data_IF_405215456041
#
_entry.id   IF_405215456041
#
_cell.length_a   1.000
_cell.length_b   1.000
_cell.length_c   1.000
_cell.angle_alpha   90.00
_cell.angle_beta   90.00
_cell.angle_gamma   90.00
#
_symmetry.space_group_name_H-M   'P 1'
#
loop_
_entity.id
_entity.type
_entity.pdbx_description
1 polymer ?
#
# COMPACT_ATOMS: atom_id res chain seq x y z
N UNK A 1 -12.18 -9.71 -13.00
CA UNK A 1 -11.41 -9.42 -13.26
C UNK A 1 -10.02 -9.89 -12.26
N UNK A 2 -8.75 -10.04 -13.64
CA UNK A 2 -7.71 -10.34 -12.90
C UNK A 2 -6.67 -9.35 -12.06
N UNK A 3 -6.17 -10.21 -10.96
CA UNK A 3 -4.92 -9.34 -10.05
C UNK A 3 -3.99 -8.45 -11.00
N UNK A 4 -3.61 -8.91 -12.31
CA UNK A 4 -2.58 -8.63 -12.91
C UNK A 4 -3.25 -7.30 -13.88
N UNK A 5 -4.11 -6.95 -14.34
CA UNK A 5 -5.03 -6.02 -14.87
C UNK A 5 -5.46 -4.85 -13.67
N UNK A 6 -6.03 -5.22 -12.72
CA UNK A 6 -5.87 -4.20 -11.77
C UNK A 6 -4.34 -3.74 -11.24
N UNK A 7 -3.61 -4.54 -11.35
CA UNK A 7 -2.25 -3.84 -10.62
C UNK A 7 -1.91 -3.25 -11.75
N UNK A 8 -1.78 -2.89 -13.42
CA UNK A 8 -1.56 -2.61 -14.49
C UNK A 8 -1.92 -1.30 -14.81
N UNK A 9 -3.51 -1.23 -14.44
CA UNK A 9 -4.03 -0.15 -13.93
C UNK A 9 -3.61 1.16 -12.98
N UNK A 10 -3.72 0.04 -11.67
CA UNK A 10 -3.02 1.15 -10.18
C UNK A 10 -1.39 1.64 -11.13
N UNK A 11 -0.58 1.02 -11.45
CA UNK A 11 0.59 1.83 -11.91
C UNK A 11 0.30 2.81 -13.35
N UNK A 12 -0.91 2.57 -14.20
CA UNK A 12 -1.18 3.95 -15.25
C UNK A 12 -1.65 4.74 -14.07
N UNK A 13 -2.41 4.38 -13.21
CA UNK A 13 -2.95 6.01 -12.10
C UNK A 13 -1.63 6.59 -11.21
N UNK A 14 -0.79 5.89 -10.72
CA UNK A 14 0.42 6.16 -10.02
C UNK A 14 0.94 7.39 -10.45
N UNK A 15 1.14 8.04 -11.21
CA UNK A 15 1.90 9.28 -11.67
C UNK A 15 0.72 10.24 -11.12
N UNK A 16 -0.04 9.61 -11.33
CA UNK A 16 -1.32 11.09 -11.14
C UNK A 16 -1.62 10.90 -9.68
N UNK A 17 -1.63 10.11 -9.07
CA UNK A 17 -1.98 10.04 -7.50
C UNK A 17 -0.46 10.16 -6.28
N UNK A 18 0.56 10.18 -7.54
CA UNK A 18 2.02 10.39 -6.53
C UNK A 18 1.63 11.70 -6.82
N UNK A 19 1.01 12.83 -7.48
CA UNK A 19 1.45 14.21 -7.46
C UNK A 19 0.19 14.52 -6.41
N UNK A 20 -1.39 14.75 -6.98
CA UNK A 20 -2.02 15.07 -6.19
C UNK A 20 -2.17 14.95 -4.78
N UNK A 21 -1.30 13.70 -4.27
CA UNK A 21 -1.11 13.72 -2.53
C UNK A 21 -0.08 14.42 -2.24
N UNK A 22 0.70 14.50 -3.19
CA UNK A 22 2.16 15.92 -2.41
C UNK A 22 3.30 14.63 -2.41
N UNK A 23 3.09 13.51 -2.62
CA UNK A 23 4.12 12.54 -2.36
C UNK A 23 5.49 13.08 -3.01
N UNK A 24 5.65 14.05 -3.43
CA UNK A 24 7.23 14.43 -4.46
C UNK A 24 8.08 14.88 -3.92
N UNK A 25 7.93 14.02 -2.77
CA UNK A 25 9.46 14.03 -1.45
C UNK A 25 10.24 12.65 -1.95
N UNK A 26 9.45 11.80 -2.43
CA UNK A 26 9.68 10.60 -3.13
C UNK A 26 10.25 10.38 -4.29
N UNK A 27 10.73 9.93 -5.48
CA UNK A 27 11.11 9.88 -6.73
C UNK A 27 10.24 8.53 -6.97
N UNK A 28 8.66 8.28 -8.06
CA UNK A 28 8.30 7.91 -8.19
C UNK A 28 8.48 6.68 -8.59
N UNK A 29 9.65 5.84 -8.96
CA UNK A 29 9.80 4.58 -8.87
C UNK A 29 9.97 3.83 -7.54
N UNK A 30 10.40 4.97 -7.13
CA UNK A 30 9.98 4.28 -5.13
C UNK A 30 8.94 4.39 -4.91
N UNK A 31 7.82 5.10 -5.15
CA UNK A 31 6.34 4.95 -5.36
C UNK A 31 5.85 3.76 -6.17
N UNK A 32 5.88 3.44 -6.90
CA UNK A 32 5.53 2.80 -7.76
C UNK A 32 6.22 1.24 -6.75
N UNK A 33 7.20 0.97 -6.61
CA UNK A 33 7.60 -0.09 -6.12
C UNK A 33 7.11 -0.45 -4.44
N UNK A 34 6.50 0.44 -3.81
CA UNK A 34 5.37 0.84 -2.59
C UNK A 34 3.81 0.28 -3.05
N UNK A 35 3.50 0.21 -3.97
CA UNK A 35 2.47 -0.12 -4.28
C UNK A 35 2.85 -1.10 -4.65
N UNK A 36 3.55 -1.97 -5.65
CA UNK A 36 3.67 -3.14 -5.81
C UNK A 36 3.67 -4.27 -4.25
N UNK A 37 4.52 -3.52 -3.55
CA UNK A 37 5.09 -4.22 -2.36
C UNK A 37 3.37 -4.63 -1.72
N UNK A 38 2.47 -3.75 -1.91
CA UNK A 38 1.19 -3.86 -1.18
C UNK A 38 0.50 -4.46 -2.27
N UNK A 39 0.28 -5.26 -3.25
CA UNK A 39 0.01 -6.25 -4.03
C UNK A 39 0.62 -7.41 -3.83
N UNK A 40 2.29 -7.54 -3.54
CA UNK A 40 2.91 -9.06 -3.14
C UNK A 40 2.47 -9.40 -1.79
N UNK A 41 2.45 -8.46 -0.92
CA UNK A 41 2.06 -8.65 0.61
C UNK A 41 1.13 -9.99 0.79
N UNK A 42 0.22 -9.87 -0.34
CA UNK A 42 -1.16 -10.89 -0.37
C UNK A 42 -0.89 -12.24 -1.13
N UNK A 43 0.61 -12.38 -1.33
CA UNK A 43 0.81 -13.49 -2.43
C UNK A 43 0.73 -14.90 -1.94
N UNK A 44 0.49 -14.98 -0.62
CA UNK A 44 0.73 -16.27 -0.08
C UNK A 44 -0.95 -16.77 -0.16
N UNK A 45 -2.08 -15.86 -0.26
CA UNK A 45 -3.27 -16.08 -0.41
C UNK A 45 -3.82 -16.74 -1.77
N UNK A 46 -4.56 -18.03 -1.13
CA UNK A 46 -4.81 -19.55 -2.01
C UNK A 46 -6.31 -19.41 -2.42
N UNK A 47 -6.94 -18.71 -1.54
CA UNK A 47 -8.77 -18.59 -1.87
C UNK A 47 -8.66 -17.89 -2.43
N UNK A 48 -9.55 -18.41 -3.52
CA UNK A 48 -9.69 -17.56 -4.53
C UNK A 48 -10.83 -16.23 -4.62
N UNK A 49 -11.97 -16.88 -3.68
CA UNK A 49 -12.95 -15.48 -3.22
C UNK A 49 -12.51 -14.33 -2.24
N UNK A 50 -11.28 -14.57 -1.73
CA UNK A 50 -10.63 -13.51 -0.75
C UNK A 50 -9.96 -12.67 -2.10
N UNK A 51 -9.15 -13.13 -2.64
CA UNK A 51 -8.51 -12.29 -4.00
C UNK A 51 -9.93 -11.90 -4.50
N UNK A 52 -10.30 -11.89 -4.79
CA UNK A 52 -11.42 -11.31 -5.90
C UNK A 52 -12.65 -10.17 -4.66
N UNK A 53 -12.51 -10.47 -3.39
CA UNK A 53 -12.81 -9.24 -2.61
C UNK A 53 -11.73 -8.49 -2.58
N UNK A 54 -10.82 -8.44 -2.18
CA UNK A 54 -8.88 -7.73 -2.43
C UNK A 54 -9.24 -7.00 -3.55
N UNK A 55 -9.65 -7.39 -4.81
CA UNK A 55 -9.78 -7.05 -6.24
C UNK A 55 -10.65 -6.02 -6.21
N UNK A 56 -11.60 -5.86 -5.51
CA UNK A 56 -12.90 -5.13 -5.61
C UNK A 56 -12.75 -4.03 -5.23
N UNK A 57 -11.85 -4.33 -3.74
CA UNK A 57 -11.47 -3.42 -2.57
C UNK A 57 -10.50 -2.47 -3.71
N UNK A 58 -9.55 -2.85 -4.00
CA UNK A 58 -8.53 -1.91 -4.79
C UNK A 58 -9.57 -1.16 -6.06
N UNK A 59 -10.26 -1.62 -6.52
CA UNK A 59 -10.72 -0.83 -7.49
C UNK A 59 -11.32 0.15 -7.05
N UNK A 60 -12.56 -0.16 -6.04
CA UNK A 60 -12.51 1.06 -5.01
C UNK A 60 -11.83 2.05 -4.41
N UNK A 61 -10.91 1.83 -3.91
CA UNK A 61 -9.76 2.37 -3.42
C UNK A 61 -9.23 4.05 -4.76
N UNK A 62 -9.04 2.84 -5.92
CA UNK A 62 -8.58 3.22 -6.99
C UNK A 62 -9.68 4.62 -7.56
N UNK A 63 -11.07 4.01 -7.54
CA UNK A 63 -11.65 5.16 -7.30
C UNK A 63 -11.85 6.35 -6.53
N UNK A 64 -11.63 6.21 -5.57
CA UNK A 64 -11.51 6.89 -4.69
C UNK A 64 -10.02 7.97 -4.30
N UNK A 65 -9.54 7.61 -5.07
CA UNK A 65 -7.76 8.39 -5.56
C UNK A 65 -8.18 9.04 -6.43
N UNK A 66 -9.05 8.73 -7.36
CA UNK A 66 -9.43 9.44 -8.82
C UNK A 66 -10.40 10.56 -8.47
N UNK A 67 -11.14 10.15 -7.49
CA UNK A 67 -12.05 11.35 -6.94
C UNK A 67 -11.41 12.38 -5.94
N UNK A 68 -10.31 11.68 -5.21
CA UNK A 68 -9.77 12.99 -4.22
C UNK A 68 -10.60 12.70 -2.95
N UNK A 69 -11.45 11.54 -2.23
CA UNK A 69 -12.17 11.31 -1.72
C UNK A 69 -11.17 11.33 -0.21
N UNK A 70 -10.02 10.59 -0.77
CA UNK A 70 -9.08 10.54 0.48
C UNK A 70 -8.27 11.69 0.55
N UNK A 71 -8.17 11.57 2.76
CA UNK A 71 -7.13 13.38 2.80
C UNK A 71 -5.70 12.48 2.43
N UNK A 72 -4.70 13.67 1.74
CA UNK A 72 -3.50 12.96 1.41
C UNK A 72 -2.34 12.48 2.60
N UNK A 73 -2.53 12.95 3.58
CA UNK A 73 -2.08 12.73 4.97
C UNK A 73 -2.51 11.19 5.77
N UNK A 74 -3.58 11.26 5.46
CA UNK A 74 -3.96 9.60 5.73
C UNK A 74 -3.37 8.48 5.28
N UNK A 75 -3.55 8.70 3.78
CA UNK A 75 -2.80 8.17 2.94
C UNK A 75 -1.49 7.52 3.02
N UNK A 76 -0.59 8.59 3.22
CA UNK A 76 0.70 9.14 3.60
C UNK A 76 1.49 7.81 4.69
N UNK A 77 0.17 8.33 5.87
CA UNK A 77 0.40 7.56 6.91
C UNK A 77 0.01 5.93 6.92
N UNK A 78 -1.00 5.56 6.18
CA UNK A 78 -1.70 4.28 5.63
C UNK A 78 0.07 3.42 5.60
N UNK A 79 0.33 4.41 3.68
CA UNK A 79 1.82 3.44 3.02
C UNK A 79 2.74 3.28 3.45
N UNK A 80 2.68 3.92 4.53
CA UNK A 80 4.52 4.20 4.93
C UNK A 80 4.68 3.79 6.84
N UNK A 81 3.16 4.51 7.35
CA UNK A 81 3.57 4.64 8.66
C UNK A 81 4.86 5.23 9.21
N UNK A 82 4.92 6.18 8.86
CA UNK A 82 6.18 6.41 9.06
C UNK A 82 6.53 7.24 10.75
N UNK A 83 5.87 7.04 11.17
CA UNK A 83 5.78 7.85 12.56
C UNK A 83 5.54 5.99 13.98
N UNK A 84 5.81 5.67 13.17
CA UNK A 84 5.67 3.44 14.28
C UNK A 84 6.90 3.31 13.90
N UNK A 85 7.62 2.96 15.31
CA UNK A 85 8.48 2.55 15.56
C UNK A 85 8.69 0.73 15.14
N UNK A 86 9.65 0.65 14.06
CA UNK A 86 9.28 -0.79 14.11
C UNK A 86 9.60 -2.29 15.01
N UNK A 87 8.57 -2.31 14.65
CA UNK A 87 8.73 -3.65 15.99
C UNK A 87 9.99 -4.37 16.20
N UNK A 88 10.23 -4.52 17.16
CA UNK A 88 11.60 -5.30 17.51
C UNK A 88 11.20 -6.66 16.60
N UNK A 89 12.36 -7.27 16.19
CA UNK A 89 11.84 -8.86 15.61
C UNK A 89 12.88 -9.51 15.89
N UNK A 90 13.79 -9.12 16.67
CA UNK A 90 14.88 -10.22 17.33
C UNK A 90 14.62 -10.35 18.46
N UNK A 91 14.89 -11.46 18.83
CA UNK A 91 14.72 -11.93 20.71
C UNK A 91 15.49 -10.98 21.38
N UNK A 92 16.73 -10.71 21.30
CA UNK A 92 17.26 -9.83 21.88
C UNK A 92 16.63 -8.38 22.01
N UNK A 93 16.51 -7.97 20.86
CA UNK A 93 15.71 -6.67 21.07
C UNK A 93 14.57 -6.64 21.71
N UNK A 94 13.86 -7.63 21.30
CA UNK A 94 12.25 -8.24 22.29
C UNK A 94 12.84 -8.19 23.65
N UNK A 95 13.45 -8.74 23.86
CA UNK A 95 13.66 -8.98 25.23
C UNK A 95 14.52 -7.27 26.37
N UNK A 96 14.85 -6.69 25.36
CA UNK A 96 15.44 -5.48 26.08
C UNK A 96 14.59 -4.22 26.57
N UNK A 97 13.29 -4.36 25.08
CA UNK A 97 12.07 -3.54 25.17
C UNK A 97 11.31 -4.16 26.25
N UNK A 98 11.23 -4.96 26.86
CA UNK A 98 10.19 -5.99 28.04
C UNK A 98 8.69 -6.17 27.29
N UNK A 99 9.05 -6.81 26.22
CA UNK A 99 7.90 -7.32 25.16
C UNK A 99 7.88 -8.63 24.90
N UNK A 100 7.17 -9.91 25.52
CA UNK A 100 7.28 -10.72 24.85
C UNK A 100 6.97 -11.46 23.26
#
# INVERSE_FOLDING_TARGET
>A
MSVLQVYKEFQRLTPKFWWDFGLHDMPLGVFRAVIKKQFTKNGHLTDVRVVDRLVGETNMHMESIRMAYYNPDHVRNYLFAENVEAKPKDFLSKFLNGKE
#
